data_IF_485996832720
#
_entry.id   IF_485996832720
#
_cell.length_a   1.000
_cell.length_b   1.000
_cell.length_c   1.000
_cell.angle_alpha   90.00
_cell.angle_beta   90.00
_cell.angle_gamma   90.00
#
_symmetry.space_group_name_H-M   'P 1'
#
loop_
_entity.id
_entity.type
_entity.pdbx_description
1 polymer ?
#
# COMPACT_ATOMS: atom_id res chain seq x y z
N UNK A 1 14.76 39.64 -52.28
CA UNK A 1 13.49 40.27 -51.75
C UNK A 1 13.14 38.69 -51.29
N UNK A 2 13.59 38.23 -50.07
CA UNK A 2 12.39 37.76 -49.02
C UNK A 2 11.90 36.24 -49.16
N UNK A 3 12.65 35.32 -48.60
CA UNK A 3 12.74 34.76 -47.24
C UNK A 3 11.68 33.90 -46.55
N UNK A 4 11.64 32.56 -46.51
CA UNK A 4 11.02 31.83 -45.32
C UNK A 4 9.41 31.30 -45.93
N UNK A 5 9.14 30.01 -45.72
CA UNK A 5 7.70 29.75 -45.26
C UNK A 5 8.20 29.10 -44.05
N UNK A 6 7.21 29.18 -42.97
CA UNK A 6 6.58 29.58 -41.46
C UNK A 6 6.39 28.25 -41.28
N UNK A 7 6.55 27.59 -40.82
CA UNK A 7 6.42 26.88 -39.89
C UNK A 7 4.70 26.21 -39.92
N UNK A 8 4.37 24.70 -40.24
CA UNK A 8 3.44 23.64 -40.28
C UNK A 8 3.40 23.35 -38.82
N UNK A 9 2.55 24.04 -37.67
CA UNK A 9 2.84 23.57 -36.70
C UNK A 9 1.35 22.33 -36.44
N UNK A 10 1.81 21.10 -36.84
CA UNK A 10 1.02 19.75 -36.84
C UNK A 10 1.02 19.30 -35.20
N UNK A 11 0.15 19.75 -34.41
CA UNK A 11 -0.16 19.69 -33.24
C UNK A 11 -0.49 17.92 -33.52
N UNK A 12 -0.24 17.14 -32.51
CA UNK A 12 -0.57 15.92 -32.47
C UNK A 12 -2.02 16.03 -31.70
N UNK A 13 -3.07 15.31 -32.57
CA UNK A 13 -4.27 14.93 -32.49
C UNK A 13 -4.35 14.19 -31.41
N UNK A 14 -5.23 14.49 -29.85
CA UNK A 14 -5.03 14.04 -28.80
C UNK A 14 -6.21 12.89 -28.80
N UNK A 15 -6.23 12.18 -28.80
CA UNK A 15 -7.20 10.97 -29.59
C UNK A 15 -7.76 10.20 -28.09
N UNK A 16 -7.72 10.72 -26.81
CA UNK A 16 -8.52 10.47 -25.99
C UNK A 16 -9.50 11.32 -25.07
N UNK A 17 -9.62 12.62 -25.24
CA UNK A 17 -10.76 13.74 -25.02
C UNK A 17 -12.25 12.93 -25.39
N UNK A 18 -12.45 12.18 -23.87
CA UNK A 18 -14.13 11.36 -23.67
C UNK A 18 -14.75 12.88 -22.82
N UNK A 19 -15.66 13.24 -22.57
CA UNK A 19 -16.11 14.10 -21.58
C UNK A 19 -16.73 13.03 -20.03
N UNK A 20 -16.04 14.41 -18.98
CA UNK A 20 -16.04 14.28 -17.98
C UNK A 20 -17.80 14.08 -17.40
N UNK A 21 -18.36 13.45 -17.20
CA UNK A 21 -19.50 13.77 -16.71
C UNK A 21 -19.25 12.71 -15.15
N UNK A 22 -19.83 14.06 -14.23
CA UNK A 22 -19.35 13.80 -13.03
C UNK A 22 -21.04 12.79 -12.19
N UNK A 23 -20.15 11.44 -11.80
CA UNK A 23 -21.48 10.92 -11.27
C UNK A 23 -20.53 9.67 -10.03
N UNK A 24 -20.05 10.23 -9.22
CA UNK A 24 -19.88 9.54 -7.82
C UNK A 24 -20.14 7.98 -8.28
N UNK A 25 -19.69 7.03 -8.39
CA UNK A 25 -20.16 5.73 -8.37
C UNK A 25 -18.79 4.97 -7.35
N UNK A 26 -19.45 5.14 -6.24
CA UNK A 26 -18.88 4.31 -5.01
C UNK A 26 -18.68 2.97 -5.14
N UNK A 27 -18.47 2.48 -5.87
CA UNK A 27 -17.60 0.84 -5.72
C UNK A 27 -17.95 0.42 -4.74
N UNK A 28 -18.61 0.10 -3.95
CA UNK A 28 -18.44 -0.37 -2.35
C UNK A 28 -18.44 -1.94 -2.94
N UNK A 29 -17.47 -2.52 -3.49
CA UNK A 29 -17.61 -4.08 -3.80
C UNK A 29 -18.00 -4.83 -2.12
N UNK A 30 -19.06 -4.82 -1.75
CA UNK A 30 -19.63 -5.89 -0.55
C UNK A 30 -18.80 -7.27 -0.99
N UNK A 31 -18.27 -7.74 0.15
CA UNK A 31 -17.31 -8.68 -0.04
C UNK A 31 -18.68 -9.91 -0.06
N UNK A 32 -18.52 -10.50 -1.14
CA UNK A 32 -18.52 -11.66 -1.70
C UNK A 32 -17.62 -12.96 -1.00
N UNK A 33 -18.39 -14.14 -0.15
CA UNK A 33 -17.93 -15.00 0.80
C UNK A 33 -16.95 -14.25 1.56
N UNK A 34 -17.14 -14.25 2.92
CA UNK A 34 -16.63 -14.39 4.19
C UNK A 34 -14.78 -13.91 4.44
N UNK A 35 -14.37 -13.48 3.39
CA UNK A 35 -13.29 -12.61 3.95
C UNK A 35 -13.40 -11.14 4.59
N UNK A 36 -12.71 -10.78 5.40
CA UNK A 36 -12.94 -9.54 6.05
C UNK A 36 -12.80 -8.57 5.55
N UNK A 37 -13.56 -7.67 5.87
CA UNK A 37 -13.79 -6.42 5.12
C UNK A 37 -12.25 -5.52 5.44
N UNK A 38 -11.88 -5.07 3.95
CA UNK A 38 -10.48 -4.38 4.30
C UNK A 38 -10.73 -2.56 3.95
N UNK A 39 -10.48 -2.19 4.77
CA UNK A 39 -10.73 -0.61 5.17
C UNK A 39 -10.08 0.01 4.05
N UNK A 40 -9.31 0.08 3.61
CA UNK A 40 -8.22 0.73 2.80
C UNK A 40 -8.37 0.27 1.35
N UNK A 41 -9.16 -0.66 0.81
CA UNK A 41 -9.18 -1.04 -0.23
C UNK A 41 -10.39 -0.12 -1.43
N UNK A 42 -10.30 0.41 -2.46
CA UNK A 42 -8.85 -0.04 -3.53
C UNK A 42 -7.93 0.84 -3.17
N UNK A 43 -7.66 1.75 -2.36
CA UNK A 43 -6.95 3.14 -2.12
C UNK A 43 -5.65 2.49 -1.95
N UNK A 44 -5.26 1.55 -1.10
CA UNK A 44 -3.65 0.68 -1.40
C UNK A 44 -2.72 0.47 -2.05
N UNK A 45 -3.68 0.47 -3.48
CA UNK A 45 -3.01 0.46 -5.15
C UNK A 45 -1.96 1.98 -5.66
N UNK A 46 -2.52 2.77 -4.84
CA UNK A 46 -1.45 3.88 -5.12
C UNK A 46 -0.34 4.11 -4.12
N UNK A 47 -0.34 2.97 -3.32
CA UNK A 47 1.29 2.73 -3.05
C UNK A 47 1.95 1.65 -3.68
N UNK A 48 1.19 1.20 -4.90
CA UNK A 48 2.38 0.30 -5.82
C UNK A 48 4.04 0.44 -6.12
N UNK A 49 3.94 2.24 -6.51
CA UNK A 49 5.07 2.99 -6.84
C UNK A 49 5.54 3.49 -5.84
N UNK A 50 5.58 3.73 -4.45
CA UNK A 50 5.65 4.34 -3.87
C UNK A 50 6.21 3.32 -2.38
N UNK A 51 7.32 4.06 -1.71
CA UNK A 51 7.73 3.41 -0.51
C UNK A 51 7.77 3.71 0.61
N UNK A 52 6.69 5.01 1.12
CA UNK A 52 6.24 5.14 2.13
C UNK A 52 5.11 6.21 1.90
N UNK A 53 4.15 6.54 2.96
CA UNK A 53 2.99 7.26 2.82
C UNK A 53 2.31 6.69 4.19
N UNK A 54 1.15 8.06 4.40
CA UNK A 54 0.05 7.89 5.09
C UNK A 54 -1.01 6.39 4.59
N UNK A 55 -0.85 5.64 5.23
CA UNK A 55 -1.89 4.73 4.96
C UNK A 55 -3.16 4.24 5.15
N UNK A 56 -3.30 4.95 6.38
CA UNK A 56 -4.66 5.55 7.03
C UNK A 56 -4.73 6.62 7.98
N UNK A 57 -5.45 7.61 7.77
CA UNK A 57 -5.51 8.86 8.96
C UNK A 57 -7.23 8.91 9.18
N UNK A 58 -7.18 9.33 10.32
CA UNK A 58 -8.97 10.02 10.71
C UNK A 58 -8.53 10.63 11.82
N UNK A 59 -9.58 11.27 12.68
CA UNK A 59 -9.05 12.19 13.82
C UNK A 59 -8.30 11.49 15.03
N UNK A 60 -8.39 10.09 15.10
CA UNK A 60 -7.91 9.65 16.26
C UNK A 60 -6.39 8.90 16.23
N UNK A 61 -6.04 8.46 14.81
CA UNK A 61 -5.19 7.61 14.74
C UNK A 61 -4.75 8.15 13.18
N UNK A 62 -3.10 8.14 12.89
CA UNK A 62 -2.33 8.40 11.89
C UNK A 62 -1.34 6.79 11.60
N UNK A 63 -1.61 6.48 10.57
CA UNK A 63 -1.05 4.78 10.10
C UNK A 63 -0.25 5.52 8.88
N UNK A 64 1.25 5.10 9.19
CA UNK A 64 2.20 5.66 8.09
C UNK A 64 2.81 4.23 7.76
N UNK A 65 3.49 4.32 6.99
CA UNK A 65 4.38 3.33 6.47
C UNK A 65 5.70 3.72 5.62
N UNK A 66 7.02 2.74 5.60
CA UNK A 66 7.82 2.92 5.37
C UNK A 66 8.57 1.64 4.64
N UNK A 67 8.85 1.12 3.45
CA UNK A 67 9.47 0.01 3.25
C UNK A 67 10.73 0.29 2.56
N UNK A 68 11.64 -0.70 2.90
CA UNK A 68 13.15 -0.89 2.08
C UNK A 68 12.89 -2.20 1.59
N UNK A 69 13.49 -2.27 0.55
CA UNK A 69 13.68 -3.53 -0.69
C UNK A 69 14.77 -4.06 -0.68
N UNK A 70 15.64 -5.74 -1.19
CA UNK A 70 16.25 -5.72 -1.19
C UNK A 70 16.47 -7.14 -2.02
N UNK A 71 16.61 -7.27 -3.55
CA UNK A 71 16.30 -8.56 -3.93
C UNK A 71 14.97 -9.11 -3.27
N UNK A 72 14.70 -10.27 -2.78
CA UNK A 72 13.52 -11.21 -2.81
C UNK A 72 13.42 -10.16 -1.13
N UNK A 73 13.66 -9.48 -0.37
CA UNK A 73 14.03 -9.10 1.07
C UNK A 73 13.05 -8.25 1.15
N UNK A 74 12.15 -7.51 1.95
CA UNK A 74 11.55 -6.36 2.43
C UNK A 74 11.65 -6.08 3.96
N UNK A 75 11.79 -4.74 4.05
CA UNK A 75 11.97 -4.24 5.55
C UNK A 75 10.41 -3.72 5.51
N UNK A 76 9.47 -3.24 6.26
CA UNK A 76 8.42 -2.54 6.42
C UNK A 76 8.48 -2.18 7.74
N UNK A 77 8.64 -0.63 8.00
CA UNK A 77 8.09 -0.11 9.19
C UNK A 77 6.55 0.54 8.85
N UNK A 78 5.83 0.24 10.21
CA UNK A 78 4.75 0.50 10.14
C UNK A 78 4.62 1.60 11.37
N UNK A 79 4.18 2.89 11.34
CA UNK A 79 3.86 4.35 12.21
C UNK A 79 2.80 4.66 12.90
N UNK A 80 2.24 3.89 13.76
CA UNK A 80 1.35 4.54 14.49
C UNK A 80 1.26 5.57 15.30
N UNK A 81 0.66 6.76 15.10
CA UNK A 81 0.49 7.73 15.31
C UNK A 81 -0.48 7.97 16.00
N UNK A 82 -0.98 8.21 17.49
CA UNK A 82 -1.69 8.61 18.41
C UNK A 82 -1.91 10.10 18.32
N UNK A 83 -2.86 10.62 17.48
CA UNK A 83 -3.66 11.94 17.30
C UNK A 83 -4.42 12.74 18.36
N UNK A 84 -4.83 11.55 19.69
CA UNK A 84 -5.21 11.95 20.71
C UNK A 84 -4.71 12.32 21.87
N UNK A 85 -5.33 12.81 22.73
CA UNK A 85 -4.43 13.14 24.22
C UNK A 85 -4.76 11.87 25.55
N UNK A 86 -5.30 10.86 24.89
CA UNK A 86 -5.40 9.97 25.24
C UNK A 86 -5.26 8.60 25.65
N UNK A 87 -4.36 7.70 25.93
CA UNK A 87 -3.53 6.39 25.44
C UNK A 87 -4.50 5.62 24.91
N UNK A 88 -3.55 4.63 23.92
CA UNK A 88 -4.37 3.43 23.07
C UNK A 88 -4.46 2.70 24.36
N UNK A 89 -5.23 1.80 24.59
CA UNK A 89 -4.83 0.38 25.08
C UNK A 89 -5.45 -0.85 24.58
N UNK A 90 -4.88 -1.95 24.71
CA UNK A 90 -4.84 -3.11 24.24
C UNK A 90 -4.50 -2.88 22.85
N UNK A 91 -3.66 -2.44 22.62
CA UNK A 91 -3.24 -2.09 20.95
C UNK A 91 -2.20 -3.56 20.69
N UNK A 92 -3.51 -4.29 20.14
CA UNK A 92 -3.12 -5.52 19.18
C UNK A 92 -3.01 -5.25 17.51
N UNK A 93 -1.65 -5.24 16.94
CA UNK A 93 -1.41 -4.85 15.26
C UNK A 93 -1.44 -6.98 15.31
N UNK A 94 -1.80 -7.36 14.11
CA UNK A 94 -2.20 -8.90 13.79
C UNK A 94 -2.01 -8.95 12.34
N UNK A 95 -1.26 -9.79 12.08
CA UNK A 95 -0.51 -9.73 10.44
C UNK A 95 -1.21 -11.46 10.18
N UNK A 96 -1.60 -11.18 8.47
CA UNK A 96 -2.20 -12.20 8.35
C UNK A 96 -1.75 -12.39 6.44
N UNK A 97 -1.36 -13.21 6.34
CA UNK A 97 -1.24 -13.73 5.31
C UNK A 97 -1.93 -15.32 4.85
N UNK A 98 -3.45 -14.65 4.59
CA UNK A 98 -4.32 -16.21 3.93
C UNK A 98 -3.89 -16.62 3.24
N UNK A 99 -4.16 -17.95 2.84
CA UNK A 99 -4.20 -19.18 2.18
C UNK A 99 -2.86 -19.24 1.52
N UNK A 100 -2.92 -19.67 0.36
CA UNK A 100 -1.98 -19.78 -0.41
C UNK A 100 -0.60 -18.48 -0.40
N UNK A 101 -0.75 -17.24 0.33
CA UNK A 101 -0.04 -15.70 0.24
C UNK A 101 1.22 -16.31 1.12
N UNK A 102 0.48 -17.35 2.57
CA UNK A 102 1.58 -17.54 3.63
C UNK A 102 2.79 -18.67 3.21
N UNK A 103 2.66 -19.19 1.93
CA UNK A 103 3.80 -20.08 1.11
C UNK A 103 4.31 -18.88 0.78
N UNK A 104 3.95 -18.50 0.17
CA UNK A 104 4.70 -17.21 -1.36
C UNK A 104 5.33 -15.66 -0.88
N UNK A 105 5.01 -15.52 1.00
CA UNK A 105 5.77 -14.80 1.09
C UNK A 105 5.85 -14.93 3.16
N UNK A 106 6.53 -15.30 2.97
CA UNK A 106 7.39 -15.47 4.85
C UNK A 106 7.05 -14.15 5.38
N UNK A 107 6.24 -13.70 6.43
CA UNK A 107 6.38 -12.54 7.60
C UNK A 107 6.82 -12.73 8.49
N UNK A 108 7.71 -12.04 9.07
CA UNK A 108 8.60 -12.02 10.69
C UNK A 108 7.86 -10.87 11.18
N UNK A 109 6.88 -10.60 12.42
CA UNK A 109 6.60 -9.17 12.52
C UNK A 109 6.74 -9.21 14.26
N UNK A 110 7.53 -8.30 14.51
CA UNK A 110 7.89 -7.82 15.71
C UNK A 110 6.90 -7.25 16.69
N UNK A 111 6.73 -7.74 17.95
CA UNK A 111 5.42 -6.87 18.55
C UNK A 111 5.89 -5.43 19.28
N UNK A 112 5.03 -4.96 19.43
CA UNK A 112 4.52 -3.96 20.08
C UNK A 112 4.15 -3.43 21.20
N UNK A 113 4.23 -2.54 21.78
CA UNK A 113 3.61 -1.91 23.13
C UNK A 113 2.51 -2.55 23.11
N UNK A 114 1.55 -2.75 24.18
CA UNK A 114 -0.05 -2.30 23.71
C UNK A 114 -0.43 -1.43 24.27
N UNK A 115 0.53 -0.59 24.40
CA UNK A 115 -0.13 1.17 25.36
C UNK A 115 0.62 2.17 24.21
N UNK A 116 -0.32 2.93 23.70
CA UNK A 116 0.52 3.93 22.83
C UNK A 116 0.12 5.20 23.75
N UNK A 117 0.77 6.32 24.28
CA UNK A 117 0.64 7.40 25.11
C UNK A 117 -0.21 8.68 23.83
N UNK A 118 -1.20 8.93 24.28
CA UNK A 118 -1.56 10.32 23.98
C UNK A 118 -0.46 10.67 22.97
N UNK A 119 -0.50 11.80 21.70
CA UNK A 119 0.47 12.59 21.21
C UNK A 119 1.58 11.57 20.73
N UNK A 120 1.75 10.74 21.46
CA UNK A 120 2.69 9.73 20.53
C UNK A 120 2.87 9.14 19.33
N UNK A 121 4.00 8.67 18.43
CA UNK A 121 4.36 7.77 17.68
C UNK A 121 5.21 6.24 17.68
N UNK A 122 4.54 5.42 17.96
CA UNK A 122 5.82 4.58 17.81
C UNK A 122 5.70 3.37 16.47
N UNK A 123 7.07 2.37 16.46
CA UNK A 123 6.97 2.19 14.97
C UNK A 123 6.88 0.44 15.43
N UNK A 124 6.66 -0.51 14.50
CA UNK A 124 6.48 -1.72 14.39
C UNK A 124 7.64 -2.11 12.94
N UNK A 125 8.31 -3.01 13.49
CA UNK A 125 9.31 -3.78 12.20
C UNK A 125 8.41 -5.11 11.55
N UNK A 126 8.30 -5.18 10.46
CA UNK A 126 7.84 -6.80 9.84
C UNK A 126 8.82 -7.05 8.57
N UNK A 127 9.66 -7.79 9.00
CA UNK A 127 10.39 -8.42 7.95
C UNK A 127 9.81 -9.33 6.60
N UNK A 128 9.61 -9.37 5.45
CA UNK A 128 9.06 -10.38 4.70
C UNK A 128 10.22 -10.92 3.64
N UNK A 129 10.44 -11.86 3.50
CA UNK A 129 10.71 -12.75 2.20
C UNK A 129 10.03 -13.25 1.08
N UNK A 130 10.06 -12.64 0.04
CA UNK A 130 9.67 -13.31 -1.08
C UNK A 130 9.97 -14.46 -1.65
N UNK A 131 9.03 -16.00 -1.44
CA UNK A 131 9.61 -16.91 -1.90
C UNK A 131 9.05 -17.42 -3.14
N UNK A 132 7.76 -17.01 -3.35
CA UNK A 132 6.84 -16.84 -5.00
C UNK A 132 6.55 -15.96 -5.45
N UNK A 133 6.26 -16.11 -7.00
CA UNK A 133 5.22 -14.80 -6.81
C UNK A 133 3.67 -15.07 -6.47
N UNK A 134 3.24 -13.95 -5.99
CA UNK A 134 1.91 -13.59 -5.31
C UNK A 134 1.65 -12.11 -5.90
N UNK A 135 -0.06 -12.21 -5.80
CA UNK A 135 -0.89 -11.64 -6.12
C UNK A 135 -1.96 -10.88 -5.32
N UNK A 136 -2.34 -11.08 -3.85
CA UNK A 136 -2.76 -10.98 -2.68
C UNK A 136 -1.91 -10.33 -2.08
N UNK A 137 -2.26 -9.05 -1.06
CA UNK A 137 -1.45 -8.00 -0.39
C UNK A 137 -1.89 -8.88 1.19
N UNK A 138 -0.41 -9.30 2.39
CA UNK A 138 -0.79 -9.02 3.31
C UNK A 138 -1.88 -8.31 3.97
N UNK A 139 -2.81 -8.65 5.24
CA UNK A 139 -3.16 -8.03 5.59
C UNK A 139 -3.10 -7.53 7.31
N UNK A 140 -3.10 -6.65 7.71
CA UNK A 140 -3.36 -6.00 9.31
C UNK A 140 -4.18 -5.77 9.68
N UNK A 141 -4.81 -6.49 10.93
CA UNK A 141 -6.05 -6.06 11.44
C UNK A 141 -5.01 -5.49 12.90
N UNK A 142 -5.55 -4.31 12.89
CA UNK A 142 -5.52 -3.19 14.40
C UNK A 142 -6.51 -3.25 14.87
N UNK A 143 -6.62 -3.84 16.69
CA UNK A 143 -7.76 -3.86 17.50
C UNK A 143 -7.09 -2.79 18.94
N UNK A 144 -7.40 -1.29 18.93
CA UNK A 144 -7.36 -0.97 20.35
C UNK A 144 -8.37 -0.27 20.87
N UNK A 145 -8.31 0.43 22.03
CA UNK A 145 -9.45 0.78 22.89
C UNK A 145 -9.00 2.14 23.38
N UNK A 146 -10.18 3.13 23.73
CA UNK A 146 -9.02 4.45 23.69
C UNK A 146 -10.38 5.17 24.28
N UNK A 147 -10.25 6.32 25.05
CA UNK A 147 -11.23 7.47 25.63
C UNK A 147 -11.67 8.68 24.96
N UNK A 148 -12.57 9.17 24.33
CA UNK A 148 -13.15 10.16 23.61
C UNK A 148 -13.12 11.31 25.01
N UNK A 149 -13.08 12.45 24.31
CA UNK A 149 -13.12 13.83 24.83
C UNK A 149 -14.25 13.90 25.91
N UNK A 150 -15.08 12.62 25.80
CA UNK A 150 -16.24 12.84 26.74
C UNK A 150 -15.90 11.74 27.77
N UNK A 151 -14.98 11.30 27.85
CA UNK A 151 -14.58 9.70 28.80
C UNK A 151 -15.13 8.84 28.20
N UNK A 152 -15.73 8.72 27.14
CA UNK A 152 -16.33 7.52 26.80
C UNK A 152 -15.49 6.36 26.06
N UNK A 153 -15.97 5.06 27.02
CA UNK A 153 -14.17 4.15 26.07
C UNK A 153 -15.43 3.98 24.52
N UNK A 154 -14.06 4.07 23.79
CA UNK A 154 -14.54 3.82 22.47
C UNK A 154 -12.94 2.33 22.07
N UNK A 155 -13.74 1.72 20.77
CA UNK A 155 -12.75 0.79 20.36
C UNK A 155 -12.38 1.44 18.73
N UNK A 156 -11.34 0.79 18.67
CA UNK A 156 -10.97 0.81 16.97
C UNK A 156 -10.98 -0.60 16.59
N UNK A 157 -10.98 -1.41 15.53
CA UNK A 157 -11.03 -1.97 14.79
C UNK A 157 -11.12 -2.19 13.17
N UNK A 158 -10.03 -2.09 12.36
CA UNK A 158 -9.70 -2.43 11.43
C UNK A 158 -9.10 -3.14 10.56
N UNK A 159 -9.24 -3.39 9.31
CA UNK A 159 -8.01 -4.20 8.67
C UNK A 159 -7.68 -3.24 7.47
N UNK A 160 -6.59 -3.57 7.13
CA UNK A 160 -5.45 -3.07 5.81
C UNK A 160 -4.48 -3.75 5.23
N UNK A 161 -5.00 -3.23 4.11
CA UNK A 161 -4.37 -4.02 3.09
C UNK A 161 -2.89 -3.45 3.36
N UNK A 162 -1.42 -4.41 3.48
CA UNK A 162 -0.29 -3.49 3.68
C UNK A 162 0.27 -3.35 2.19
N UNK A 163 1.18 -2.12 1.76
CA UNK A 163 1.97 -1.94 0.52
C UNK A 163 2.61 -2.83 -0.01
N UNK A 164 3.03 -4.18 0.04
CA UNK A 164 3.81 -5.08 -0.30
C UNK A 164 3.14 -5.76 -1.16
N UNK A 165 3.37 -5.33 -2.91
CA UNK A 165 3.25 -5.42 -3.84
C UNK A 165 4.55 -6.58 -4.56
N UNK A 166 4.20 -7.81 -5.62
CA UNK A 166 5.11 -8.42 -6.58
C UNK A 166 6.08 -7.57 -6.70
N UNK A 167 6.07 -6.59 -7.59
CA UNK A 167 6.92 -5.45 -8.08
C UNK A 167 7.82 -4.30 -6.84
N UNK A 168 7.53 -4.88 -6.06
CA UNK A 168 8.52 -4.36 -4.76
C UNK A 168 9.88 -5.33 -4.98
N UNK A 169 9.83 -6.20 -5.15
CA UNK A 169 11.08 -7.16 -5.09
C UNK A 169 11.49 -7.26 -6.63
N UNK A 170 11.33 -6.59 -8.14
CA UNK A 170 11.90 -6.35 -8.80
C UNK A 170 13.78 -5.80 -8.57
N UNK A 171 14.70 -6.72 -9.27
CA UNK A 171 15.53 -5.72 -10.01
C UNK A 171 15.91 -4.78 -10.89
N UNK A 172 16.40 -3.89 -10.89
CA UNK A 172 16.09 -3.04 -12.59
C UNK A 172 17.41 -3.64 -12.90
N UNK A 173 17.10 -4.12 -14.59
CA UNK A 173 18.43 -4.70 -15.49
C UNK A 173 18.75 -3.56 -16.32
N UNK A 174 19.62 -3.34 -16.23
CA UNK A 174 20.19 -2.28 -17.38
C UNK A 174 20.78 -3.37 -18.84
N UNK A 175 19.86 -2.83 -19.80
CA UNK A 175 20.56 -3.56 -20.97
C UNK A 175 20.47 -2.62 -22.20
N UNK A 176 21.06 -3.17 -23.18
CA UNK A 176 21.16 -2.45 -24.72
C UNK A 176 19.93 -2.81 -25.13
N UNK A 177 19.28 -2.21 -25.97
CA UNK A 177 18.41 -2.43 -27.49
C UNK A 177 18.28 -3.88 -27.93
N UNK A 178 19.53 -4.10 -28.08
CA UNK A 178 19.75 -4.97 -29.26
C UNK A 178 19.38 -6.78 -27.99
N UNK A 179 20.24 -6.75 -26.77
CA UNK A 179 19.94 -7.54 -25.79
C UNK A 179 18.51 -7.55 -25.10
N UNK A 180 17.81 -6.52 -25.01
CA UNK A 180 16.19 -6.43 -25.10
C UNK A 180 15.65 -7.25 -26.55
N UNK A 181 15.36 -6.62 -27.12
CA UNK A 181 15.08 -7.56 -28.43
C UNK A 181 15.48 -9.21 -28.76
N UNK A 182 16.89 -9.32 -28.54
CA UNK A 182 16.93 -10.93 -28.51
C UNK A 182 16.64 -11.63 -27.56
N UNK A 183 16.06 -11.16 -25.64
CA UNK A 183 15.64 -11.57 -24.67
C UNK A 183 14.15 -11.49 -25.23
N UNK A 184 13.20 -10.79 -25.86
CA UNK A 184 11.59 -10.52 -26.45
C UNK A 184 11.45 -11.47 -27.13
N UNK A 185 12.12 -11.58 -27.94
CA UNK A 185 11.88 -12.45 -29.22
C UNK A 185 11.76 -14.29 -28.48
N UNK A 186 12.76 -14.33 -27.77
CA UNK A 186 12.43 -15.46 -26.59
C UNK A 186 11.34 -16.12 -26.14
N UNK A 187 10.89 -15.22 -25.42
CA UNK A 187 9.58 -15.33 -25.03
C UNK A 187 8.22 -15.82 -26.10
N UNK A 188 8.38 -15.86 -27.00
CA UNK A 188 7.97 -16.09 -28.14
C UNK A 188 7.64 -17.70 -29.11
N UNK A 189 8.75 -18.37 -28.12
CA UNK A 189 8.93 -20.04 -28.73
C UNK A 189 7.83 -20.43 -27.71
#
# INVERSE_FOLDING_TARGET
>A
MDISPGLETKALVDIFSAPAAANGVQSTMAPTNGEPAVDNYPDVLKFATKNSGVLYEDSTIQIGYKLETRANLARLGMFYGNKTNYAFTDFSPSLFCSGILSTQLIAQCKAVDSTITGGSQVQQLINFVCEQEFHRCPLLHLIFTFSDVSNRQQSFDKTFALPIFINKFFEPTDMSSEQFFTRWKQLSQ
#
